data_IF_114416375451
#
_entry.id   IF_114416375451
#
_cell.length_a   1.000
_cell.length_b   1.000
_cell.length_c   1.000
_cell.angle_alpha   90.00
_cell.angle_beta   90.00
_cell.angle_gamma   90.00
#
_symmetry.space_group_name_H-M   'P 1'
#
loop_
_entity.id
_entity.type
_entity.pdbx_description
1 polymer ?
#
# COMPACT_ATOMS: atom_id res chain seq x y z
N UNK A 1 -13.41 -9.86 -9.51
CA UNK A 1 -13.23 -9.52 -8.03
C UNK A 1 -14.40 -10.58 -7.05
N UNK A 2 -13.64 -11.14 -6.24
CA UNK A 2 -14.53 -11.75 -4.97
C UNK A 2 -14.06 -11.32 -3.94
N UNK A 3 -14.96 -10.49 -3.17
CA UNK A 3 -14.67 -9.77 -1.59
C UNK A 3 -15.73 -10.63 -0.69
N UNK A 4 -14.60 -10.58 0.63
CA UNK A 4 -15.36 -11.34 1.48
C UNK A 4 -15.97 -10.41 2.39
N UNK A 5 -16.27 -10.43 3.60
CA UNK A 5 -17.28 -9.29 4.16
C UNK A 5 -16.52 -8.61 5.12
N UNK A 6 -16.60 -7.50 5.27
CA UNK A 6 -16.27 -6.46 6.03
C UNK A 6 -14.91 -6.03 5.68
N UNK A 7 -14.47 -6.02 4.42
CA UNK A 7 -13.49 -5.38 3.64
C UNK A 7 -13.80 -3.77 3.30
N UNK A 8 -12.61 -3.12 3.87
CA UNK A 8 -12.54 -1.49 3.56
C UNK A 8 -11.94 -1.41 2.69
N UNK A 9 -12.26 -0.26 1.35
CA UNK A 9 -11.39 -0.20 0.18
C UNK A 9 -11.87 1.30 0.02
N UNK A 10 -10.38 1.93 0.42
CA UNK A 10 -10.43 3.40 -0.27
C UNK A 10 -9.92 3.59 -1.44
N UNK A 11 -10.09 4.89 -1.82
CA UNK A 11 -10.44 5.69 -2.83
C UNK A 11 -9.32 5.25 -4.19
N UNK A 12 -9.76 5.08 -5.33
CA UNK A 12 -9.19 4.50 -6.55
C UNK A 12 -8.24 3.44 -6.42
N UNK A 13 -8.82 2.12 -5.29
CA UNK A 13 -8.25 1.35 -5.18
C UNK A 13 -8.70 0.53 -6.29
N UNK A 14 -7.75 -0.59 -6.73
CA UNK A 14 -7.92 -1.73 -8.09
C UNK A 14 -7.87 -3.20 -7.55
N UNK A 15 -8.77 -3.58 -8.20
CA UNK A 15 -8.87 -5.31 -7.80
C UNK A 15 -8.77 -5.96 -8.98
N UNK A 16 -8.09 -6.78 -9.47
CA UNK A 16 -7.87 -7.15 -10.73
C UNK A 16 -9.15 -8.11 -10.93
N UNK A 17 -9.65 -8.76 -12.15
CA UNK A 17 -10.07 -9.95 -12.46
C UNK A 17 -9.90 -11.25 -11.95
N UNK A 18 -10.87 -11.94 -11.16
CA UNK A 18 -11.21 -13.16 -10.73
C UNK A 18 -9.92 -12.93 -9.13
N UNK A 19 -9.61 -11.62 -8.84
CA UNK A 19 -8.71 -11.82 -7.47
C UNK A 19 -9.79 -11.74 -6.34
N UNK A 20 -9.30 -12.62 -4.96
CA UNK A 20 -10.01 -12.76 -4.03
C UNK A 20 -8.99 -11.92 -2.65
N UNK A 21 -10.33 -10.85 -2.21
CA UNK A 21 -9.77 -10.28 -0.92
C UNK A 21 -10.51 -11.55 0.35
N UNK A 22 -9.49 -11.20 1.39
CA UNK A 22 -10.20 -12.28 2.56
C UNK A 22 -10.65 -11.38 3.44
N UNK A 23 -11.78 -11.63 4.16
CA UNK A 23 -12.53 -11.00 4.75
C UNK A 23 -11.50 -9.66 5.80
N UNK A 24 -12.23 -8.76 6.18
CA UNK A 24 -11.30 -7.61 7.06
C UNK A 24 -10.27 -7.07 6.60
N UNK A 25 -9.93 -7.49 5.77
CA UNK A 25 -8.30 -6.59 4.95
C UNK A 25 -8.77 -5.77 4.18
N UNK A 26 -8.11 -4.66 4.47
CA UNK A 26 -8.13 -2.94 3.98
C UNK A 26 -7.29 -3.06 2.65
N UNK A 27 -7.70 -2.39 1.74
CA UNK A 27 -7.02 -1.84 0.75
C UNK A 27 -6.77 -0.27 0.67
N UNK A 28 -5.71 -0.31 0.84
CA UNK A 28 -5.02 1.19 0.46
C UNK A 28 -5.20 2.15 -0.90
N UNK A 29 -5.42 3.43 -0.97
CA UNK A 29 -5.48 4.39 -1.71
C UNK A 29 -5.04 3.76 -3.00
N UNK A 30 -5.29 4.24 -4.54
CA UNK A 30 -4.22 4.11 -5.06
C UNK A 30 -3.88 2.75 -5.16
N UNK A 31 -4.09 1.80 -4.80
CA UNK A 31 -3.28 0.25 -4.66
C UNK A 31 -3.79 -0.41 -5.91
N UNK A 32 -3.50 -1.41 -6.18
CA UNK A 32 -3.48 -2.18 -7.12
C UNK A 32 -3.58 -3.72 -6.72
N UNK A 33 -4.36 -4.67 -7.45
CA UNK A 33 -4.21 -5.71 -6.46
C UNK A 33 -4.44 -6.52 -8.20
N UNK A 34 -3.49 -7.56 -9.01
CA UNK A 34 -3.48 -8.45 -9.77
C UNK A 34 -4.57 -9.15 -9.77
N UNK A 35 -4.55 -9.21 -11.17
CA UNK A 35 -5.65 -10.94 -11.52
C UNK A 35 -5.45 -12.09 -10.81
N UNK A 36 -6.04 -12.55 -10.49
CA UNK A 36 -5.98 -14.28 -9.92
C UNK A 36 -5.38 -13.76 -8.56
N UNK A 37 -5.19 -13.15 -7.93
CA UNK A 37 -4.35 -12.66 -6.55
C UNK A 37 -5.40 -12.76 -5.44
N UNK A 38 -4.83 -13.29 -4.24
CA UNK A 38 -5.25 -13.91 -2.95
C UNK A 38 -4.67 -12.77 -2.15
N UNK A 39 -5.32 -11.76 -1.79
CA UNK A 39 -5.48 -11.15 -0.61
C UNK A 39 -5.61 -11.38 0.80
N UNK A 40 -4.59 -11.34 1.52
CA UNK A 40 -5.00 -12.27 3.09
C UNK A 40 -4.52 -10.98 3.94
N UNK A 41 -3.94 -10.39 3.57
CA UNK A 41 -3.03 -9.12 4.45
C UNK A 41 -3.70 -7.60 3.71
N UNK A 42 -3.26 -6.89 4.39
CA UNK A 42 -3.68 -5.64 4.94
C UNK A 42 -3.02 -4.60 3.13
N UNK A 43 -3.50 -4.35 2.02
CA UNK A 43 -2.75 -3.75 0.93
C UNK A 43 -2.15 -2.36 1.08
N UNK A 44 -0.72 -1.76 1.55
CA UNK A 44 -0.69 -0.23 1.77
C UNK A 44 -1.30 0.81 0.71
N UNK A 45 -1.61 1.85 0.95
CA UNK A 45 -2.34 2.71 0.10
C UNK A 45 -0.51 2.86 -1.13
N UNK A 46 -1.07 3.40 -2.67
CA UNK A 46 -0.12 3.35 -3.64
C UNK A 46 0.99 2.37 -3.76
N UNK A 47 0.71 1.22 -3.50
CA UNK A 47 1.53 0.18 -4.10
C UNK A 47 0.58 -1.08 -5.04
N UNK A 48 1.48 -1.93 -5.58
CA UNK A 48 0.85 -2.84 -6.28
C UNK A 48 1.31 -4.40 -5.70
N UNK A 49 0.24 -5.19 -5.64
CA UNK A 49 -0.05 -6.23 -5.09
C UNK A 49 0.33 -7.22 -6.02
N UNK A 50 0.54 -8.24 -5.64
CA UNK A 50 -0.24 -9.81 -7.17
C UNK A 50 0.57 -11.02 -6.27
N UNK A 51 0.14 -12.00 -6.90
CA UNK A 51 0.38 -13.52 -6.67
C UNK A 51 -0.90 -13.86 -5.33
N UNK A 52 -0.77 -15.16 -5.60
CA UNK A 52 -1.76 -16.48 -4.19
C UNK A 52 -1.83 -16.31 -3.21
N UNK A 53 -0.73 -15.83 -2.68
CA UNK A 53 -0.34 -14.70 -1.46
C UNK A 53 0.06 -13.72 -1.61
N UNK A 54 -0.33 -12.50 -1.84
CA UNK A 54 0.04 -11.39 -2.45
C UNK A 54 1.57 -10.37 -1.79
N UNK A 55 2.57 -10.33 -2.96
CA UNK A 55 3.40 -9.77 -2.43
C UNK A 55 3.41 -8.11 -2.93
N UNK A 56 4.36 -7.38 -2.50
CA UNK A 56 4.26 -5.73 -2.61
C UNK A 56 5.32 -5.98 -3.93
N UNK A 57 5.37 -5.73 -5.02
CA UNK A 57 6.53 -5.53 -6.30
C UNK A 57 6.62 -4.13 -6.98
N UNK A 58 5.99 -3.08 -5.60
CA UNK A 58 6.51 -1.26 -6.06
C UNK A 58 5.82 -0.78 -5.80
N UNK A 59 5.96 0.68 -6.03
CA UNK A 59 4.53 1.96 -6.28
C UNK A 59 3.85 1.51 -7.43
N UNK A 60 2.67 2.09 -7.38
CA UNK A 60 1.77 2.33 -8.52
C UNK A 60 2.29 2.99 -9.10
N UNK A 61 3.54 3.52 -10.43
CA UNK A 61 3.59 4.68 -10.24
C UNK A 61 2.34 5.43 -11.41
N UNK A 62 2.12 4.21 -12.54
CA UNK A 62 0.87 4.70 -13.40
C UNK A 62 0.05 5.20 -12.81
N UNK A 63 -0.35 4.54 -12.09
CA UNK A 63 -1.61 5.34 -11.31
C UNK A 63 -1.64 6.42 -10.69
N UNK A 64 -0.65 6.50 -9.65
CA UNK A 64 -0.17 7.83 -9.50
C UNK A 64 0.50 8.89 -10.31
N UNK A 65 0.80 8.86 -11.63
CA UNK A 65 0.91 9.96 -12.36
C UNK A 65 -0.47 10.26 -13.21
N UNK A 66 -1.63 9.40 -13.32
CA UNK A 66 -2.60 9.19 -14.13
C UNK A 66 -3.32 10.22 -13.01
N UNK A 67 -3.54 10.01 -11.83
CA UNK A 67 -4.32 11.45 -10.75
C UNK A 67 -3.29 12.42 -9.86
N UNK A 68 -2.30 13.11 -11.68
CA UNK A 68 -1.61 14.03 -11.02
C UNK A 68 -1.24 14.29 -9.86
N UNK A 69 -0.21 13.19 -9.24
CA UNK A 69 0.46 13.46 -8.23
C UNK A 69 1.84 14.11 -8.72
N UNK A 70 2.23 15.13 -7.56
CA UNK A 70 3.04 15.81 -8.11
C UNK A 70 4.54 15.36 -8.08
N UNK A 71 5.17 15.18 -8.55
CA UNK A 71 6.72 14.79 -8.81
C UNK A 71 7.58 14.35 -6.93
N UNK A 72 7.35 15.32 -6.43
CA UNK A 72 7.62 15.80 -4.90
C UNK A 72 7.00 14.48 -4.28
N UNK A 73 5.77 14.51 -4.33
CA UNK A 73 4.45 13.01 -3.67
C UNK A 73 5.06 12.06 -4.54
N UNK A 74 5.28 11.97 -5.50
CA UNK A 74 6.07 10.31 -6.28
C UNK A 74 7.37 10.10 -5.25
N UNK A 75 8.23 10.83 -5.42
CA UNK A 75 9.65 11.04 -4.87
C UNK A 75 9.87 10.74 -3.48
N UNK A 76 8.42 11.46 -2.83
CA UNK A 76 8.59 11.08 -0.87
C UNK A 76 8.50 9.45 -0.76
N UNK A 77 6.99 9.17 -1.93
CA UNK A 77 6.48 7.68 -1.50
C UNK A 77 7.54 6.35 -2.38
N UNK A 78 8.42 7.07 -2.90
CA UNK A 78 10.18 6.09 -3.66
C UNK A 78 10.42 5.68 -2.39
N UNK A 79 11.16 6.70 -1.84
CA UNK A 79 11.73 6.83 -0.50
C UNK A 79 10.83 6.17 0.53
N UNK A 80 9.61 6.63 0.66
CA UNK A 80 9.10 5.96 2.01
C UNK A 80 8.81 4.34 1.51
N UNK A 81 8.61 3.67 0.12
CA UNK A 81 8.48 2.18 0.48
C UNK A 81 10.12 1.89 0.02
N UNK A 82 11.30 2.49 -0.08
CA UNK A 82 12.54 1.63 -0.14
C UNK A 82 12.61 1.52 2.17
N UNK A 83 12.44 2.50 2.53
CA UNK A 83 12.96 2.35 3.70
C UNK A 83 11.42 1.63 4.64
N UNK A 84 10.55 1.61 4.31
CA UNK A 84 9.83 0.80 5.01
C UNK A 84 9.68 -0.92 4.53
N UNK A 85 10.19 -1.38 3.00
CA UNK A 85 10.14 -2.90 2.37
C UNK A 85 11.56 -3.48 1.61
N UNK A 86 11.88 -2.34 1.89
CA UNK A 86 13.47 -2.22 0.98
C UNK A 86 14.32 -2.71 1.97
N UNK A 87 14.67 -1.66 3.29
CA UNK A 87 15.66 -2.05 4.43
C UNK A 87 15.39 -2.95 5.38
N UNK A 88 17.05 -3.26 5.96
CA UNK A 88 16.57 -4.17 7.28
C UNK A 88 15.89 -3.45 8.20
N UNK A 89 15.81 -2.82 8.62
CA UNK A 89 14.39 -2.06 9.69
C UNK A 89 13.54 -2.63 10.09
N UNK A 90 13.47 -2.46 11.21
CA UNK A 90 12.42 -3.17 11.68
C UNK A 90 10.92 -2.00 11.52
N UNK A 91 9.48 -2.64 11.37
CA UNK A 91 8.85 -1.49 10.77
C UNK A 91 8.73 -0.36 12.12
N UNK A 92 8.48 -0.41 12.97
CA UNK A 92 8.77 0.74 14.35
C UNK A 92 9.71 1.74 13.57
N UNK A 93 11.15 1.20 13.11
CA UNK A 93 12.24 1.87 12.97
C UNK A 93 12.22 2.60 11.74
N UNK A 94 11.55 1.75 10.87
CA UNK A 94 11.58 2.46 9.70
C UNK A 94 10.10 3.73 9.55
N UNK A 95 9.48 3.71 10.44
CA UNK A 95 8.18 4.36 10.73
C UNK A 95 8.49 5.95 10.90
N UNK A 96 9.46 5.35 12.23
CA UNK A 96 10.45 6.84 12.96
C UNK A 96 11.10 7.43 12.10
N UNK A 97 11.62 6.86 11.40
CA UNK A 97 12.95 7.23 10.09
C UNK A 97 11.88 7.98 9.08
N UNK A 98 11.08 7.49 8.79
CA UNK A 98 10.22 8.21 7.92
C UNK A 98 9.54 9.47 8.63
N UNK A 99 9.35 9.70 9.80
CA UNK A 99 8.39 10.61 10.41
C UNK A 99 9.82 11.59 10.05
N UNK A 100 11.03 11.53 10.69
CA UNK A 100 12.04 12.34 10.89
C UNK A 100 12.76 12.38 9.30
N UNK A 101 12.23 12.03 8.50
CA UNK A 101 13.38 12.49 7.41
C UNK A 101 12.39 12.93 6.23
N UNK A 102 10.53 12.88 6.18
CA UNK A 102 10.12 13.33 5.64
C UNK A 102 9.04 13.77 6.01
N UNK A 103 8.75 15.88 6.08
CA UNK A 103 7.90 16.58 6.36
C UNK A 103 7.31 16.81 5.68
N UNK A 104 5.48 16.99 5.82
CA UNK A 104 4.68 17.97 5.40
C UNK A 104 4.31 17.20 4.14
N UNK A 105 4.38 15.94 4.04
CA UNK A 105 3.75 14.89 2.60
C UNK A 105 2.62 14.41 3.30
N UNK A 106 1.28 14.76 2.68
CA UNK A 106 -0.17 13.96 3.25
C UNK A 106 0.42 12.83 2.68
N UNK A 107 0.75 12.64 1.81
CA UNK A 107 0.53 11.19 1.02
C UNK A 107 1.18 10.37 1.84
N UNK A 108 2.17 10.40 2.35
CA UNK A 108 3.25 9.60 3.68
C UNK A 108 2.60 9.82 4.72
N UNK A 109 2.21 10.60 5.31
CA UNK A 109 1.45 10.74 6.51
C UNK A 109 0.40 9.33 6.17
N UNK A 110 -0.81 9.29 5.22
CA UNK A 110 -1.57 8.34 5.33
C UNK A 110 -0.97 7.06 4.86
N UNK A 111 0.33 6.83 4.73
CA UNK A 111 0.58 5.38 4.44
C UNK A 111 1.31 4.96 5.46
N UNK A 112 2.18 5.89 6.18
CA UNK A 112 1.94 5.49 8.16
C UNK A 112 1.29 5.27 8.80
N UNK A 113 0.37 5.71 8.51
CA UNK A 113 -0.92 6.14 9.55
C UNK A 113 -2.01 4.76 8.87
N UNK A 114 -2.44 4.22 7.57
CA UNK A 114 -2.42 3.04 7.26
C UNK A 114 -1.81 2.08 8.02
N UNK A 115 -0.37 2.01 8.09
CA UNK A 115 0.28 0.88 8.27
C UNK A 115 0.17 0.54 10.22
N UNK A 116 -0.10 1.72 10.84
CA UNK A 116 0.12 1.60 11.89
C UNK A 116 -1.09 0.97 12.26
N UNK A 117 -2.19 1.33 11.70
CA UNK A 117 -3.75 1.20 11.75
C UNK A 117 -3.98 -0.62 11.52
N UNK A 118 -3.19 -1.16 11.00
CA UNK A 118 -3.47 -2.36 10.29
C UNK A 118 -3.60 -3.68 11.36
N UNK A 119 -4.70 -4.24 11.84
CA UNK A 119 -4.68 -5.40 12.29
C UNK A 119 -3.99 -6.78 12.05
N UNK A 120 -4.38 -6.83 10.87
CA UNK A 120 -3.52 -8.36 10.32
C UNK A 120 -2.47 -8.22 9.84
N UNK A 121 -1.58 -6.93 9.80
CA UNK A 121 -0.49 -7.12 9.37
C UNK A 121 -0.62 -6.69 7.61
N UNK A 122 0.68 -6.48 7.19
CA UNK A 122 0.48 -5.60 5.98
C UNK A 122 1.61 -6.47 4.61
N UNK A 123 1.05 -6.65 3.40
CA UNK A 123 1.65 -7.25 2.69
C UNK A 123 3.41 -6.45 2.43
N UNK A 124 4.10 -7.56 1.96
CA UNK A 124 5.33 -7.10 1.72
C UNK A 124 5.72 -7.78 0.33
#
# INVERSE_FOLDING_TARGET
ATLAGHIEIEDYAIVGGLAAVHQFVRLGCHSIIGGFSGANKDIPPYMIANGQRVKLYGLNTVGLKRHDFSHEAVSNLKKAYRIIFRSSLTAKKALDQLQAEIKNSPEVDHLINFIKNSKRGIAR
#
